data_IF_907273714809
#
_entry.id   IF_907273714809
#
_cell.length_a   1.000
_cell.length_b   1.000
_cell.length_c   1.000
_cell.angle_alpha   90.00
_cell.angle_beta   90.00
_cell.angle_gamma   90.00
#
_symmetry.space_group_name_H-M   'P 1'
#
loop_
_entity.id
_entity.type
_entity.pdbx_description
1 polymer ?
#
# COMPACT_ATOMS: atom_id res chain seq x y z
N UNK A 1 14.63 10.26 2.56
CA UNK A 1 14.91 10.01 1.07
C UNK A 1 16.45 8.89 0.99
N UNK A 2 15.96 7.52 0.50
CA UNK A 2 16.75 6.57 0.31
C UNK A 2 17.00 6.23 -0.87
N UNK A 3 18.49 5.54 -1.13
CA UNK A 3 18.73 5.26 -2.64
C UNK A 3 19.15 3.93 -2.68
N UNK A 4 18.78 2.97 -3.57
CA UNK A 4 18.89 1.31 -3.63
C UNK A 4 19.95 1.32 -4.81
N UNK A 5 20.74 0.56 -4.97
CA UNK A 5 21.91 0.33 -5.96
C UNK A 5 21.47 -1.55 -6.12
N UNK A 6 21.38 -1.40 -7.34
CA UNK A 6 21.21 -3.37 -7.97
C UNK A 6 21.61 -3.15 -8.94
N UNK A 7 21.94 -4.65 -9.53
CA UNK A 7 22.45 -5.40 -10.68
C UNK A 7 21.75 -5.45 -11.64
N UNK A 8 21.18 -5.83 -12.92
CA UNK A 8 20.56 -6.59 -13.65
C UNK A 8 21.06 -6.96 -14.64
N UNK A 9 20.26 -7.30 -15.55
CA UNK A 9 21.02 -7.93 -16.99
C UNK A 9 21.39 -6.94 -17.49
N UNK A 10 21.38 -5.64 -17.38
CA UNK A 10 21.23 -4.58 -18.42
C UNK A 10 22.92 -3.87 -17.47
N UNK A 11 23.39 -3.92 -16.06
CA UNK A 11 24.29 -3.76 -15.30
C UNK A 11 24.03 -2.86 -14.10
N UNK A 12 24.88 -2.29 -13.68
CA UNK A 12 24.21 -1.87 -12.52
C UNK A 12 22.91 -0.20 -12.64
N UNK A 13 22.08 -0.31 -11.58
CA UNK A 13 20.95 0.63 -11.73
C UNK A 13 21.15 1.21 -10.40
N UNK A 14 20.72 2.49 -10.38
CA UNK A 14 20.10 3.04 -8.70
C UNK A 14 18.77 3.30 -8.79
N UNK A 15 18.08 3.96 -8.18
CA UNK A 15 16.49 3.81 -7.62
C UNK A 15 16.16 4.87 -6.25
N UNK A 16 16.04 5.98 -6.45
CA UNK A 16 15.75 6.68 -5.04
C UNK A 16 14.27 6.50 -5.31
N UNK A 17 13.92 6.73 -3.72
CA UNK A 17 12.71 6.70 -2.99
C UNK A 17 11.61 7.85 -3.76
N UNK A 18 12.67 8.98 -3.75
CA UNK A 18 11.63 9.87 -4.61
C UNK A 18 10.86 9.65 -6.07
N UNK A 19 12.51 8.95 -6.84
CA UNK A 19 12.05 8.63 -8.43
C UNK A 19 10.81 7.67 -8.48
N UNK A 20 10.68 6.64 -7.55
CA UNK A 20 9.79 5.71 -7.37
C UNK A 20 8.23 6.60 -6.37
N UNK A 21 8.25 7.47 -5.60
CA UNK A 21 7.28 8.41 -5.05
C UNK A 21 6.57 8.97 -6.46
N UNK A 22 7.36 9.60 -6.89
CA UNK A 22 6.41 10.18 -8.15
C UNK A 22 5.97 9.15 -9.35
N UNK A 23 6.50 7.55 -9.40
CA UNK A 23 5.72 7.22 -10.19
C UNK A 23 4.30 6.65 -9.84
N UNK A 24 4.63 6.35 -8.67
CA UNK A 24 3.25 5.96 -7.17
C UNK A 24 2.49 7.39 -7.69
N UNK A 25 2.68 8.69 -7.44
CA UNK A 25 1.80 9.79 -7.53
C UNK A 25 1.39 10.18 -9.05
N UNK A 26 1.86 9.39 -9.87
CA UNK A 26 1.03 9.72 -11.29
C UNK A 26 0.14 8.42 -11.65
N UNK A 27 -0.44 7.31 -10.67
CA UNK A 27 -1.81 6.74 -10.34
C UNK A 27 -2.51 7.78 -9.63
N UNK A 28 -3.74 7.88 -10.38
CA UNK A 28 -4.49 8.66 -10.36
C UNK A 28 -5.38 7.96 -9.20
N UNK A 29 -5.39 7.07 -8.54
CA UNK A 29 -6.14 6.66 -7.74
C UNK A 29 -5.12 6.95 -5.98
N UNK A 30 -4.08 6.84 -6.01
CA UNK A 30 -3.40 7.38 -4.17
C UNK A 30 -3.24 9.06 -4.37
N UNK A 31 -4.27 9.85 -3.43
CA UNK A 31 -4.48 10.68 -3.18
C UNK A 31 -2.67 11.12 -2.17
N UNK A 32 -2.30 10.79 -1.28
CA UNK A 32 -1.06 10.84 -0.51
C UNK A 32 -0.01 9.62 -0.48
N UNK A 33 1.06 10.09 -0.72
CA UNK A 33 2.46 9.02 -0.39
C UNK A 33 3.24 9.28 0.58
N UNK A 34 4.04 9.35 1.06
CA UNK A 34 4.97 9.91 1.99
C UNK A 34 6.06 8.15 1.95
N UNK A 35 7.39 8.88 1.60
CA UNK A 35 8.48 7.61 1.58
C UNK A 35 8.67 7.46 3.46
N UNK A 36 8.58 6.38 4.17
CA UNK A 36 8.87 5.88 5.52
C UNK A 36 9.91 4.83 5.27
N UNK A 37 11.25 4.50 4.50
CA UNK A 37 11.57 3.76 4.30
C UNK A 37 13.06 3.93 5.52
N UNK A 38 13.32 5.34 5.81
CA UNK A 38 13.31 5.24 7.38
C UNK A 38 13.07 4.57 8.87
N UNK A 39 12.11 3.99 8.87
CA UNK A 39 11.18 3.50 9.81
C UNK A 39 11.51 2.04 10.43
N UNK A 40 11.75 1.26 9.19
CA UNK A 40 12.41 -0.48 9.79
C UNK A 40 14.28 -0.58 8.82
N UNK A 41 14.56 0.88 8.40
CA UNK A 41 15.89 0.92 7.36
C UNK A 41 16.15 -0.90 7.24
N UNK A 42 14.93 -1.25 6.75
CA UNK A 42 15.24 -2.91 5.80
C UNK A 42 16.37 -2.58 4.60
N UNK A 43 17.41 -3.04 4.35
CA UNK A 43 18.35 -2.96 3.38
C UNK A 43 17.70 -3.31 1.91
N UNK A 44 17.34 -2.67 0.44
CA UNK A 44 17.23 -2.94 0.17
C UNK A 44 15.76 -2.86 -0.52
N UNK A 45 15.10 -2.39 0.67
CA UNK A 45 13.66 -2.09 0.46
C UNK A 45 12.89 -0.64 0.66
N UNK A 46 11.93 -0.12 -0.04
CA UNK A 46 11.42 1.57 0.29
C UNK A 46 10.01 0.88 0.53
N UNK A 47 9.47 1.57 1.91
CA UNK A 47 8.61 1.60 2.16
C UNK A 47 7.96 3.19 1.98
N UNK A 48 6.54 3.12 1.54
CA UNK A 48 5.61 4.03 1.60
C UNK A 48 4.26 4.15 2.52
N UNK A 49 4.02 5.16 2.92
CA UNK A 49 2.80 5.31 4.02
C UNK A 49 1.53 6.16 2.74
N UNK A 50 0.46 5.08 2.29
CA UNK A 50 -0.43 6.07 1.27
C UNK A 50 -2.02 6.28 1.45
N UNK A 51 -2.61 6.42 1.05
CA UNK A 51 -3.96 7.28 0.48
C UNK A 51 -4.37 6.97 -0.48
N UNK A 52 -5.52 6.15 -0.32
CA UNK A 52 -6.23 6.02 -1.67
C UNK A 52 -7.67 7.32 -1.78
N UNK A 53 -7.49 7.43 -3.07
CA UNK A 53 -8.95 8.39 -3.12
C UNK A 53 -10.64 8.10 -2.44
N UNK A 54 -10.52 8.89 -1.45
CA UNK A 54 -12.16 8.74 -1.41
C UNK A 54 -13.19 8.34 -1.95
N UNK A 55 -13.15 8.79 -4.05
CA UNK A 55 -13.93 8.74 -5.01
C UNK A 55 -14.04 7.47 -5.23
N UNK A 56 -13.27 6.23 -5.14
CA UNK A 56 -12.57 5.18 -5.81
C UNK A 56 -13.68 4.40 -5.42
N UNK A 57 -14.14 4.37 -3.75
CA UNK A 57 -14.95 3.40 -3.13
C UNK A 57 -16.29 4.42 -2.74
N UNK A 58 -16.93 4.80 -3.30
CA UNK A 58 -18.08 5.96 -3.05
C UNK A 58 -19.61 4.78 -2.40
N UNK A 59 -19.63 4.62 -1.42
CA UNK A 59 -20.62 3.79 -0.46
C UNK A 59 -21.79 4.48 -0.19
N UNK A 60 -22.56 4.34 -0.56
CA UNK A 60 -23.93 5.56 -0.81
C UNK A 60 -24.26 4.70 0.69
N UNK A 61 -24.30 5.49 1.84
CA UNK A 61 -24.55 5.53 3.43
C UNK A 61 -25.90 4.79 3.21
N UNK A 62 -25.92 3.83 3.67
CA UNK A 62 -27.51 2.91 3.70
C UNK A 62 -28.61 3.91 4.49
N UNK A 63 -29.70 4.45 4.04
CA UNK A 63 -30.63 4.65 5.14
C UNK A 63 -30.89 3.92 6.40
N UNK A 64 -30.95 4.75 7.49
CA UNK A 64 -31.34 4.01 8.49
C UNK A 64 -32.13 2.71 8.73
N UNK A 65 -33.29 3.22 8.01
CA UNK A 65 -34.29 1.68 7.59
C UNK A 65 -33.93 0.80 7.06
N UNK A 66 -32.78 0.94 6.19
CA UNK A 66 -32.31 -0.12 4.94
C UNK A 66 -31.02 -0.81 6.20
N UNK A 67 -30.46 -0.68 6.86
CA UNK A 67 -29.59 -0.83 7.96
C UNK A 67 -30.35 -2.19 8.57
N UNK A 68 -31.45 -1.28 8.97
CA UNK A 68 -32.05 -2.59 9.51
C UNK A 68 -33.16 -4.13 9.03
N UNK A 69 -33.71 -3.20 7.79
CA UNK A 69 -34.22 -4.34 6.80
C UNK A 69 -32.83 -5.34 6.31
N UNK A 70 -31.55 -5.00 5.90
CA UNK A 70 -30.83 -5.68 5.44
C UNK A 70 -30.02 -6.35 6.37
N UNK A 71 -29.90 -6.34 7.66
CA UNK A 71 -29.10 -6.79 8.88
C UNK A 71 -26.96 -6.55 8.52
N UNK A 72 -27.60 -5.22 8.05
CA UNK A 72 -25.90 -4.93 7.85
C UNK A 72 -25.03 -4.84 9.08
N UNK A 73 -24.19 -6.51 9.14
CA UNK A 73 -23.85 -6.31 10.18
C UNK A 73 -22.01 -6.84 9.91
N UNK A 74 -21.45 -7.56 10.40
CA UNK A 74 -19.81 -8.41 10.30
C UNK A 74 -19.43 -8.68 8.81
N UNK A 75 -20.42 -8.86 8.12
CA UNK A 75 -20.30 -9.81 6.99
C UNK A 75 -20.50 -8.69 5.90
N UNK A 76 -21.28 -7.64 5.85
CA UNK A 76 -21.39 -7.04 5.10
C UNK A 76 -20.14 -6.08 5.00
N UNK A 77 -19.57 -5.70 6.03
CA UNK A 77 -18.35 -5.04 6.45
C UNK A 77 -17.52 -5.70 5.73
N UNK A 78 -16.88 -7.19 5.55
CA UNK A 78 -15.97 -7.90 5.58
C UNK A 78 -15.83 -7.92 4.14
N UNK A 79 -17.23 -8.12 2.92
CA UNK A 79 -17.14 -8.23 1.86
C UNK A 79 -16.46 -6.94 1.17
N UNK A 80 -16.86 -5.58 1.92
CA UNK A 80 -16.49 -3.94 1.59
C UNK A 80 -15.12 -4.24 1.70
N UNK A 81 -14.61 -4.57 2.62
CA UNK A 81 -12.86 -4.91 3.34
C UNK A 81 -12.25 -5.63 2.07
N UNK A 82 -12.76 -6.66 1.82
CA UNK A 82 -12.27 -7.94 0.83
C UNK A 82 -12.24 -7.04 -0.66
N UNK A 83 -13.46 -6.43 -0.74
CA UNK A 83 -13.07 -5.82 -2.41
C UNK A 83 -12.22 -4.70 -2.39
N UNK A 84 -12.27 -3.57 -1.19
CA UNK A 84 -10.85 -2.82 -1.27
C UNK A 84 -9.50 -3.56 -1.71
N UNK A 85 -9.50 -4.57 -0.56
CA UNK A 85 -8.16 -5.39 -0.64
C UNK A 85 -8.29 -6.03 -2.00
N UNK A 86 -8.55 -6.57 -2.47
CA UNK A 86 -8.74 -7.06 -3.94
C UNK A 86 -8.26 -6.18 -4.63
N UNK A 87 -8.82 -4.81 -5.20
CA UNK A 87 -8.57 -3.71 -5.51
C UNK A 87 -7.02 -3.01 -5.60
N UNK A 88 -6.77 -2.87 -4.33
CA UNK A 88 -5.00 -2.97 -3.69
C UNK A 88 -4.67 -3.68 -4.20
N UNK A 89 -4.66 -5.49 -4.24
CA UNK A 89 -3.51 -6.26 -5.04
C UNK A 89 -3.66 -6.03 -6.27
N UNK A 90 -4.86 -5.85 -7.07
CA UNK A 90 -4.68 -5.30 -8.77
C UNK A 90 -3.81 -4.07 -8.65
N UNK A 91 -3.99 -3.31 -8.20
CA UNK A 91 -2.72 -2.12 -7.92
C UNK A 91 -1.38 -2.49 -8.09
N UNK A 92 -1.15 -2.94 -6.63
CA UNK A 92 0.23 -3.22 -6.11
C UNK A 92 0.81 -4.34 -7.60
N UNK A 93 0.03 -4.95 -8.18
CA UNK A 93 0.58 -6.17 -9.28
C UNK A 93 1.17 -5.13 -10.49
N UNK A 94 -0.09 -4.13 -10.53
CA UNK A 94 -0.39 -3.30 -12.02
C UNK A 94 1.88 -2.53 -11.86
N UNK A 95 1.93 -2.73 -10.47
CA UNK A 95 2.71 -1.37 -9.82
C UNK A 95 4.15 -2.31 -10.25
N UNK A 96 3.92 -3.06 -9.50
CA UNK A 96 5.11 -4.45 -10.15
C UNK A 96 5.69 -5.04 -10.71
N UNK A 97 4.54 -5.02 -12.03
CA UNK A 97 4.73 -5.35 -13.25
C UNK A 97 5.77 -3.87 -14.13
N UNK A 98 5.23 -2.92 -13.59
CA UNK A 98 5.63 -1.60 -14.41
C UNK A 98 6.66 -1.28 -14.33
N UNK A 99 7.48 -1.75 -12.42
CA UNK A 99 8.42 -1.03 -12.19
C UNK A 99 9.83 -2.72 -12.73
N UNK A 100 9.30 -3.76 -12.75
CA UNK A 100 10.07 -4.79 -13.26
C UNK A 100 10.18 -4.22 -15.00
N UNK A 101 9.73 -3.85 -15.56
CA UNK A 101 9.39 -3.62 -16.77
C UNK A 101 10.83 -2.32 -16.99
N UNK A 102 10.19 -1.55 -16.23
CA UNK A 102 11.12 0.02 -16.31
C UNK A 102 12.69 -0.40 -16.08
N UNK A 103 12.73 -1.36 -15.10
CA UNK A 103 14.38 -1.69 -14.26
C UNK A 103 14.93 -3.01 -14.73
N UNK A 104 14.16 -3.40 -15.73
CA UNK A 104 14.14 -4.98 -16.26
C UNK A 104 15.06 -5.95 -14.98
N UNK A 105 14.00 -6.02 -14.41
CA UNK A 105 14.46 -6.16 -12.53
C UNK A 105 13.48 -6.91 -12.25
N UNK A 106 13.59 -8.60 -12.40
CA UNK A 106 12.46 -9.40 -12.28
C UNK A 106 12.49 -9.58 -10.56
N UNK A 107 13.50 -9.39 -9.81
CA UNK A 107 13.34 -9.53 -8.33
C UNK A 107 12.81 -8.45 -7.97
N UNK A 108 12.74 -7.34 -8.71
CA UNK A 108 11.10 -6.42 -8.09
C UNK A 108 10.14 -6.94 -7.00
N UNK A 109 9.89 -6.86 -5.94
CA UNK A 109 8.49 -7.49 -5.38
C UNK A 109 8.02 -6.48 -4.52
N UNK A 110 6.39 -6.40 -4.86
CA UNK A 110 5.86 -5.47 -4.10
C UNK A 110 4.87 -5.98 -3.59
N UNK A 111 3.77 -5.37 -2.05
CA UNK A 111 3.04 -5.99 -1.27
C UNK A 111 2.33 -4.72 -0.82
N UNK A 112 1.45 -4.67 0.06
CA UNK A 112 0.40 -3.34 0.76
C UNK A 112 0.08 -4.25 2.03
N UNK A 113 -0.36 -3.29 2.79
CA UNK A 113 -1.20 -3.85 4.22
C UNK A 113 -2.18 -2.58 4.34
N UNK A 114 -3.13 -2.80 4.74
CA UNK A 114 -4.10 -1.74 5.00
C UNK A 114 -4.10 -1.50 6.61
N UNK A 115 -3.63 -0.42 7.12
CA UNK A 115 -3.59 -0.17 8.51
C UNK A 115 -4.73 0.85 8.87
N UNK A 116 -6.01 1.48 8.57
CA UNK A 116 -6.66 2.05 8.85
C UNK A 116 -7.61 2.46 7.71
N UNK A 117 -8.80 2.32 8.19
CA UNK A 117 -9.84 2.15 7.39
C UNK A 117 -10.91 2.46 8.25
N UNK A 118 -12.01 3.91 8.10
CA UNK A 118 -13.07 4.50 8.72
C UNK A 118 -13.86 3.95 8.45
N UNK A 119 -15.40 4.15 9.55
CA UNK A 119 -16.14 3.50 9.15
C UNK A 119 -17.25 3.77 8.04
N UNK A 120 -16.95 4.80 7.29
CA UNK A 120 -17.72 5.20 6.43
C UNK A 120 -16.69 4.26 4.75
N UNK A 121 -15.43 3.73 4.98
CA UNK A 121 -14.67 3.46 3.82
C UNK A 121 -14.08 4.15 2.60
N UNK A 122 -14.06 5.54 3.38
CA UNK A 122 -13.90 6.65 2.47
C UNK A 122 -12.14 7.15 3.22
N UNK A 123 -11.50 6.72 4.07
CA UNK A 123 -10.48 7.15 4.22
C UNK A 123 -9.57 5.51 4.67
N UNK A 124 -9.20 5.01 3.24
CA UNK A 124 -7.98 4.03 3.58
C UNK A 124 -6.49 4.34 3.73
N UNK A 125 -6.22 4.22 4.75
CA UNK A 125 -4.39 4.15 4.58
C UNK A 125 -3.72 2.53 4.80
N UNK A 126 -2.86 2.51 3.74
CA UNK A 126 -2.16 1.61 3.57
C UNK A 126 -0.83 1.47 3.58
N UNK A 127 -0.27 0.76 3.92
CA UNK A 127 1.58 0.49 3.40
C UNK A 127 2.10 0.03 2.73
N UNK A 128 2.42 0.54 1.47
CA UNK A 128 3.16 -0.03 0.39
C UNK A 128 4.51 -0.62 0.60
N UNK A 129 5.44 -1.78 0.44
CA UNK A 129 6.70 -2.13 0.47
C UNK A 129 7.17 -2.49 -0.63
N UNK A 130 8.16 -1.80 -1.02
CA UNK A 130 8.82 -2.83 -2.83
C UNK A 130 10.32 -3.07 -2.29
N UNK A 131 10.34 -4.01 -2.33
CA UNK A 131 11.78 -4.93 -2.21
C UNK A 131 12.78 -4.87 -3.58
N UNK A 132 14.32 -4.16 -3.77
CA UNK A 132 15.12 -4.81 -4.63
C UNK A 132 16.19 -5.90 -4.20
N UNK A 133 15.38 -6.90 -3.51
CA UNK A 133 16.71 -7.65 -3.67
C UNK A 133 16.04 -8.98 -4.03
N UNK A 134 16.69 -9.99 -3.86
CA UNK A 134 16.09 -11.38 -3.81
C UNK A 134 15.13 -11.55 -1.83
N UNK A 135 13.63 -11.97 -2.56
CA UNK A 135 13.17 -11.83 -0.86
C UNK A 135 11.89 -12.81 -1.43
N UNK A 136 11.89 -13.72 -0.42
CA UNK A 136 10.23 -14.51 -0.30
C UNK A 136 8.91 -13.43 -0.20
N UNK A 137 7.59 -13.91 -0.85
CA UNK A 137 6.87 -12.81 -0.93
C UNK A 137 6.27 -13.04 0.58
N UNK A 138 6.30 -13.97 1.51
CA UNK A 138 6.02 -14.11 3.04
C UNK A 138 6.91 -12.92 3.97
N UNK A 139 8.23 -13.39 3.76
CA UNK A 139 9.17 -12.07 4.84
C UNK A 139 8.74 -10.87 4.11
N UNK A 140 8.46 -10.34 2.68
CA UNK A 140 8.19 -9.14 2.69
C UNK A 140 6.85 -8.94 2.84
N UNK A 141 5.81 -9.71 2.72
CA UNK A 141 4.24 -9.39 3.58
C UNK A 141 4.53 -9.11 4.71
N UNK A 142 5.47 -10.02 6.05
CA UNK A 142 5.43 -9.59 7.07
C UNK A 142 6.29 -8.19 7.44
N UNK A 143 6.82 -8.01 6.60
CA UNK A 143 7.74 -6.78 7.23
C UNK A 143 6.71 -5.67 6.60
N UNK A 144 5.82 -6.11 5.99
CA UNK A 144 4.86 -4.65 5.69
C UNK A 144 3.75 -4.62 6.54
N UNK A 145 3.43 -6.00 7.11
CA UNK A 145 2.28 -5.93 8.44
C UNK A 145 3.06 -5.07 9.59
N UNK A 146 3.99 -5.65 9.57
CA UNK A 146 5.10 -5.11 10.88
C UNK A 146 4.80 -3.64 11.01
N UNK A 147 5.35 -3.02 9.66
CA UNK A 147 5.37 -1.83 9.04
C UNK A 147 3.77 -1.17 9.39
N UNK A 148 2.64 -1.72 9.15
CA UNK A 148 1.49 -1.29 9.06
C UNK A 148 1.18 -1.44 10.37
N UNK A 149 1.54 -2.00 11.50
CA UNK A 149 0.72 -1.83 12.73
C UNK A 149 1.60 -0.95 13.85
N UNK A 150 2.80 -0.52 13.43
CA UNK A 150 3.42 0.46 13.57
C UNK A 150 2.75 2.10 13.14
N UNK A 151 2.68 1.84 11.83
CA UNK A 151 1.89 3.10 11.07
C UNK A 151 0.77 3.57 12.65
N UNK A 152 0.01 2.49 12.60
CA UNK A 152 -1.65 2.92 13.28
C UNK A 152 -1.13 2.50 14.85
N UNK A 153 -0.38 2.23 15.24
CA UNK A 153 0.33 2.91 16.77
C UNK A 153 0.71 4.29 17.01
N UNK A 154 1.69 4.53 15.66
CA UNK A 154 2.27 6.36 15.42
C UNK A 154 0.66 7.22 15.38
N UNK A 155 -0.14 6.90 14.72
CA UNK A 155 -1.58 7.60 13.78
C UNK A 155 -2.14 7.71 15.21
N UNK A 156 -2.19 6.92 16.25
CA UNK A 156 -2.77 6.87 18.06
C UNK A 156 -2.00 8.12 18.60
N UNK A 157 -1.21 8.15 17.88
CA UNK A 157 -0.74 9.32 19.08
C UNK A 157 -0.86 11.19 18.40
N UNK A 158 -1.90 11.00 17.65
CA UNK A 158 -2.55 11.91 17.16
C UNK A 158 -4.01 12.43 17.19
N UNK A 159 -4.57 11.50 17.88
CA UNK A 159 -5.64 11.08 18.93
C UNK A 159 -5.70 11.09 20.42
N UNK A 160 -5.49 12.47 21.02
CA UNK A 160 -5.44 12.54 22.16
C UNK A 160 -6.00 14.05 22.62
#
# INVERSE_FOLDING_TARGET
>A
MVEITFTNKTGKKSISSDNVQQLLKNMADIVSISDISDSLKEKDVMIFDCKLDNFIFKFEPLDEELYEEFEIDEEYYQVLFEDINEYLHELTDDIEQDLREVYKFEKIKLTHEIYDLNESFTDIKFVMSISFKDISSQELADLTRITAKRQLLGSSKYFN
#
